data_IF_763106587680
#
_entry.id   IF_763106587680
#
_cell.length_a   1.000
_cell.length_b   1.000
_cell.length_c   1.000
_cell.angle_alpha   90.00
_cell.angle_beta   90.00
_cell.angle_gamma   90.00
#
_symmetry.space_group_name_H-M   'P 1'
#
loop_
_entity.id
_entity.type
_entity.pdbx_description
1 polymer ?
#
# COMPACT_ATOMS: atom_id res chain seq x y z
N UNK A 1 -43.21 33.86 -86.67
CA UNK A 1 -42.23 34.91 -87.22
C UNK A 1 -40.76 35.02 -86.33
N UNK A 2 -39.67 34.86 -86.61
CA UNK A 2 -38.81 35.34 -87.85
C UNK A 2 -37.41 34.89 -87.51
N UNK A 3 -36.63 34.03 -88.19
CA UNK A 3 -35.35 34.12 -88.74
C UNK A 3 -33.94 34.22 -87.36
N UNK A 4 -33.50 33.50 -87.39
CA UNK A 4 -32.49 33.28 -88.27
C UNK A 4 -30.99 34.12 -88.59
N UNK A 5 -29.82 33.88 -88.38
CA UNK A 5 -28.13 33.11 -88.95
C UNK A 5 -28.07 33.31 -87.66
N UNK A 6 -26.76 32.28 -87.19
CA UNK A 6 -25.37 31.42 -88.37
C UNK A 6 -23.92 32.70 -88.13
N UNK A 7 -22.57 32.19 -87.60
CA UNK A 7 -21.55 32.16 -88.78
C UNK A 7 -20.82 31.55 -87.48
N UNK A 8 -20.12 30.43 -87.58
CA UNK A 8 -19.37 29.79 -87.90
C UNK A 8 -17.38 30.15 -86.73
N UNK A 9 -16.87 28.87 -86.41
CA UNK A 9 -15.96 27.51 -86.75
C UNK A 9 -14.82 28.08 -86.77
N UNK A 10 -13.66 27.49 -86.39
CA UNK A 10 -12.33 27.60 -86.42
C UNK A 10 -11.93 26.10 -85.60
N UNK A 11 -11.24 25.71 -85.66
CA UNK A 11 -10.76 24.04 -85.51
C UNK A 11 -9.14 24.25 -84.97
N UNK A 12 -8.05 23.93 -84.31
CA UNK A 12 -6.97 24.12 -84.49
C UNK A 12 -6.25 23.14 -83.21
N UNK A 13 -5.73 22.11 -83.68
CA UNK A 13 -4.60 21.36 -83.09
C UNK A 13 -3.53 22.22 -83.12
N UNK A 14 -2.89 21.88 -81.83
CA UNK A 14 -1.02 22.21 -81.78
C UNK A 14 -0.61 21.91 -80.46
N UNK A 15 0.92 20.93 -80.72
CA UNK A 15 1.62 20.49 -79.99
C UNK A 15 2.19 21.03 -78.85
N UNK A 16 2.32 20.71 -77.37
CA UNK A 16 3.61 20.26 -77.17
C UNK A 16 4.79 20.76 -77.26
N UNK A 17 5.68 21.76 -76.39
CA UNK A 17 7.25 22.29 -75.70
C UNK A 17 7.46 22.71 -74.95
N UNK A 18 7.75 22.26 -73.63
CA UNK A 18 8.81 22.52 -72.44
C UNK A 18 9.04 24.23 -72.12
N UNK A 19 8.84 23.60 -70.67
CA UNK A 19 10.07 25.06 -69.27
C UNK A 19 9.68 24.10 -68.38
N UNK A 20 10.78 23.28 -68.26
CA UNK A 20 11.42 22.90 -66.56
C UNK A 20 11.40 23.94 -65.96
N UNK A 21 10.60 23.47 -65.11
CA UNK A 21 11.64 24.24 -63.27
C UNK A 21 11.14 23.12 -62.47
N UNK A 22 12.31 22.61 -61.69
CA UNK A 22 12.72 21.81 -60.38
C UNK A 22 11.93 22.50 -59.46
N UNK A 23 11.06 22.64 -58.22
CA UNK A 23 10.99 22.91 -57.03
C UNK A 23 10.25 21.47 -56.28
N UNK A 24 11.30 21.36 -55.39
CA UNK A 24 11.05 20.09 -54.20
C UNK A 24 9.72 20.34 -53.71
N UNK A 25 9.17 19.17 -53.60
CA UNK A 25 7.92 18.64 -52.87
C UNK A 25 8.54 19.21 -51.42
N UNK A 26 8.50 20.15 -50.47
CA UNK A 26 8.56 20.18 -49.10
C UNK A 26 7.22 19.57 -48.37
N UNK A 27 7.84 18.69 -47.63
CA UNK A 27 6.77 18.29 -46.66
C UNK A 27 5.98 18.70 -45.95
N UNK A 28 4.70 18.95 -45.76
CA UNK A 28 3.53 19.16 -45.46
C UNK A 28 4.17 19.05 -43.68
N UNK A 29 4.49 20.01 -43.25
CA UNK A 29 4.74 19.95 -41.49
C UNK A 29 3.57 19.71 -40.86
N UNK A 30 3.30 17.68 -40.69
CA UNK A 30 2.71 17.18 -39.54
C UNK A 30 3.01 18.23 -37.92
N UNK A 31 2.07 18.93 -37.69
CA UNK A 31 2.42 19.43 -36.41
C UNK A 31 2.06 18.01 -35.29
N UNK A 32 3.01 17.11 -35.44
CA UNK A 32 3.00 16.08 -34.20
C UNK A 32 2.60 16.82 -32.72
N UNK A 33 1.54 16.59 -32.37
CA UNK A 33 1.09 17.32 -30.74
C UNK A 33 2.00 15.89 -30.00
N UNK A 34 3.41 16.27 -30.28
CA UNK A 34 3.95 15.63 -28.84
C UNK A 34 3.16 15.13 -27.45
N UNK A 35 2.73 14.46 -27.39
CA UNK A 35 2.33 13.62 -26.11
C UNK A 35 3.55 14.42 -25.41
N UNK A 36 3.15 15.35 -24.64
CA UNK A 36 3.98 15.34 -23.22
C UNK A 36 3.87 14.06 -23.19
N UNK A 37 5.12 12.96 -22.50
CA UNK A 37 4.95 12.43 -21.74
C UNK A 37 4.53 12.46 -20.15
N UNK A 38 3.59 12.66 -19.82
CA UNK A 38 3.07 13.38 -18.62
C UNK A 38 3.49 11.96 -17.36
N UNK A 39 4.34 12.58 -17.05
CA UNK A 39 5.28 12.08 -16.50
C UNK A 39 4.62 11.35 -14.71
N UNK A 40 4.78 11.10 -13.88
CA UNK A 40 4.51 10.32 -12.61
C UNK A 40 4.42 11.92 -11.77
N UNK A 41 2.70 12.58 -11.58
CA UNK A 41 2.02 13.39 -10.88
C UNK A 41 1.84 13.71 -9.39
N UNK A 42 2.22 14.51 -9.18
CA UNK A 42 1.39 14.50 -7.36
C UNK A 42 0.52 15.59 -7.44
N UNK A 43 -0.59 15.66 -7.07
CA UNK A 43 -1.75 16.22 -6.89
C UNK A 43 -2.18 16.56 -5.50
N UNK A 44 -1.75 17.73 -5.08
CA UNK A 44 -2.65 18.37 -3.29
C UNK A 44 -3.97 18.87 -3.65
N UNK A 45 -4.81 18.10 -2.57
CA UNK A 45 -6.11 18.69 -2.80
C UNK A 45 -6.51 18.97 -0.85
N UNK A 46 -7.90 19.57 -0.56
CA UNK A 46 -8.49 18.93 0.73
C UNK A 46 -9.55 17.97 0.33
N UNK A 47 -9.32 17.23 1.56
CA UNK A 47 -9.84 16.03 1.90
C UNK A 47 -11.37 15.92 2.57
N UNK A 48 -11.22 17.20 3.44
CA UNK A 48 -12.09 17.28 4.53
C UNK A 48 -11.41 17.67 5.83
N UNK A 49 -12.67 17.42 6.72
CA UNK A 49 -12.18 18.00 8.40
C UNK A 49 -12.10 17.32 8.92
N UNK A 50 -11.64 16.84 10.43
CA UNK A 50 -12.15 15.72 11.40
C UNK A 50 -12.96 16.63 12.15
N UNK A 51 -13.44 16.18 13.11
CA UNK A 51 -14.69 15.99 14.03
C UNK A 51 -14.68 17.26 15.10
N UNK A 52 -13.33 17.82 15.19
CA UNK A 52 -12.67 19.15 15.87
C UNK A 52 -12.36 20.21 14.94
N UNK A 53 -12.69 20.15 13.62
CA UNK A 53 -12.43 21.11 12.75
C UNK A 53 -10.86 21.13 11.84
N UNK A 54 -10.04 20.21 12.60
CA UNK A 54 -8.89 20.02 11.80
C UNK A 54 -8.68 19.91 10.39
N UNK A 55 -8.33 20.45 9.74
CA UNK A 55 -8.15 20.09 8.42
C UNK A 55 -6.99 18.93 7.85
N UNK A 56 -8.54 18.13 7.00
CA UNK A 56 -7.41 17.17 6.65
C UNK A 56 -7.20 16.94 4.71
N UNK A 57 -5.70 17.05 4.55
CA UNK A 57 -5.84 16.85 3.16
C UNK A 57 -5.28 15.68 2.34
N UNK A 58 -5.36 15.26 0.85
CA UNK A 58 -5.11 14.88 0.16
C UNK A 58 -4.20 15.05 -1.04
N UNK A 59 -3.41 13.88 -0.52
CA UNK A 59 -2.14 14.06 -1.91
C UNK A 59 -2.48 12.93 -3.14
N UNK A 60 -2.78 12.90 -4.40
CA UNK A 60 -2.52 11.56 -5.39
C UNK A 60 -1.97 11.99 -6.41
N UNK A 61 -0.87 10.66 -6.29
CA UNK A 61 0.21 10.14 -6.90
C UNK A 61 -0.31 9.39 -7.98
N UNK A 62 -0.33 10.29 -9.68
CA UNK A 62 -0.60 9.05 -10.45
C UNK A 62 0.58 8.86 -11.23
N UNK A 63 0.64 7.63 -12.47
CA UNK A 63 1.74 7.12 -13.35
C UNK A 63 1.28 7.53 -14.54
N UNK A 64 1.65 7.26 -15.69
CA UNK A 64 1.56 7.31 -17.19
C UNK A 64 0.16 5.74 -17.62
N UNK A 65 0.96 4.75 -16.53
CA UNK A 65 0.21 3.50 -17.01
C UNK A 65 -0.86 3.28 -16.25
N UNK A 66 -1.78 4.07 -15.18
CA UNK A 66 -3.18 4.16 -14.84
C UNK A 66 -3.60 4.09 -13.93
N UNK A 67 -1.35 3.17 -12.66
CA UNK A 67 -1.62 3.14 -11.27
C UNK A 67 -1.86 4.76 -10.55
N UNK A 68 -2.92 5.25 -9.84
CA UNK A 68 -2.83 6.12 -9.07
C UNK A 68 -3.17 5.59 -7.73
N UNK A 69 -2.79 6.38 -6.32
CA UNK A 69 -3.28 6.00 -5.21
C UNK A 69 -3.30 7.81 -4.15
N UNK A 70 -4.31 7.41 -3.81
CA UNK A 70 -5.05 8.92 -3.05
C UNK A 70 -4.36 8.57 -1.33
N UNK A 71 -3.43 9.59 -1.04
CA UNK A 71 -3.30 9.57 0.42
C UNK A 71 -3.77 10.79 1.20
N UNK A 72 -3.90 10.81 2.57
CA UNK A 72 -4.31 11.57 3.37
C UNK A 72 -3.56 11.52 4.17
N UNK A 73 -3.77 13.18 4.92
CA UNK A 73 -3.16 13.10 6.08
C UNK A 73 -3.43 12.59 7.40
N UNK A 74 -4.47 12.12 7.37
CA UNK A 74 -5.19 11.59 8.44
C UNK A 74 -4.36 9.99 8.38
N UNK A 75 -3.80 9.60 9.81
CA UNK A 75 -3.01 8.39 9.80
C UNK A 75 -2.12 7.86 9.10
N UNK A 76 -1.61 9.14 7.76
CA UNK A 76 -1.09 9.01 6.48
C UNK A 76 -1.08 7.78 5.53
N UNK A 77 -3.02 8.17 5.67
CA UNK A 77 -3.46 6.67 5.24
C UNK A 77 -3.76 6.38 3.49
N UNK A 78 -3.48 5.50 3.02
CA UNK A 78 -3.70 5.28 1.30
C UNK A 78 -5.58 5.28 1.48
N UNK A 79 -6.26 6.52 0.94
CA UNK A 79 -7.62 6.58 1.18
C UNK A 79 -8.35 5.41 -0.39
N UNK A 80 -7.15 5.38 -1.57
CA UNK A 80 -7.80 4.88 -2.66
C UNK A 80 -6.62 4.26 -3.10
N UNK A 81 -6.60 3.13 -3.75
CA UNK A 81 -5.27 2.79 -4.82
C UNK A 81 -5.89 1.85 -5.86
N UNK A 82 -5.82 2.59 -7.32
CA UNK A 82 -6.51 2.44 -8.73
C UNK A 82 -5.17 1.37 -8.96
N UNK A 83 -5.48 0.43 -9.85
CA UNK A 83 -4.82 -0.63 -10.44
C UNK A 83 -5.56 -1.34 -11.67
N UNK A 84 -4.84 -1.19 -12.97
CA UNK A 84 -5.36 -1.68 -13.96
C UNK A 84 -5.42 -2.67 -14.09
N UNK A 85 -6.30 -4.01 -14.53
CA UNK A 85 -6.87 -5.01 -14.81
C UNK A 85 -5.87 -5.79 -16.53
N UNK A 86 -6.54 -7.24 -16.43
CA UNK A 86 -5.51 -7.41 -17.96
C UNK A 86 -6.53 -7.19 -19.16
N UNK A 87 -7.20 -6.11 -18.61
CA UNK A 87 -8.21 -5.20 -20.12
C UNK A 87 -8.20 -4.31 -20.07
N UNK A 88 -6.99 -3.19 -18.76
CA UNK A 88 -7.16 -1.96 -19.18
C UNK A 88 -8.00 -1.47 -17.87
N UNK A 89 -8.69 -1.82 -17.54
CA UNK A 89 -10.07 -1.39 -16.65
C UNK A 89 -8.81 -1.03 -15.23
N UNK A 90 -9.14 0.04 -14.60
CA UNK A 90 -8.76 0.45 -13.68
C UNK A 90 -9.91 0.00 -12.32
N UNK A 91 -9.84 -0.26 -11.39
CA UNK A 91 -10.27 -0.54 -9.76
C UNK A 91 -10.04 -0.26 -8.92
N UNK A 92 -10.36 0.13 -7.71
CA UNK A 92 -9.37 0.77 -6.19
C UNK A 92 -9.54 -1.14 -6.20
N UNK A 93 -8.32 -0.98 -5.71
CA UNK A 93 -7.68 -2.66 -4.86
C UNK A 93 -7.73 -2.32 -3.02
N UNK A 94 -8.08 -1.45 -2.99
CA UNK A 94 -8.07 -1.49 -1.20
C UNK A 94 -9.23 -1.44 -0.32
N UNK A 95 -10.16 -2.41 0.44
CA UNK A 95 -11.14 -1.38 1.40
C UNK A 95 -10.73 -0.44 1.71
N UNK A 96 -12.32 0.30 2.38
CA UNK A 96 -11.89 1.40 3.63
C UNK A 96 -13.49 2.39 3.26
N UNK A 97 -12.65 3.64 3.30
CA UNK A 97 -13.61 4.75 3.35
C UNK A 97 -13.49 5.96 2.35
N UNK A 98 -14.56 6.21 2.10
CA UNK A 98 -15.02 7.66 1.19
C UNK A 98 -14.38 8.80 1.36
N UNK A 99 -14.38 8.81 3.15
CA UNK A 99 -14.72 10.49 3.65
C UNK A 99 -13.71 9.77 4.66
N UNK A 100 -13.50 11.22 4.99
CA UNK A 100 -12.31 11.45 6.66
C UNK A 100 -13.39 10.88 7.81
N UNK A 101 -14.57 10.84 7.66
CA UNK A 101 -15.67 11.09 8.76
C UNK A 101 -15.40 9.03 8.72
N UNK A 102 -15.64 8.58 8.01
CA UNK A 102 -15.75 7.07 8.17
C UNK A 102 -14.25 6.97 8.37
N UNK A 103 -12.99 7.21 8.66
CA UNK A 103 -12.09 6.99 9.16
C UNK A 103 -11.86 7.43 10.61
N UNK A 104 -12.67 8.22 10.87
CA UNK A 104 -12.68 8.76 12.29
C UNK A 104 -13.15 7.96 13.09
N UNK A 105 -14.76 7.94 12.19
CA UNK A 105 -16.14 7.23 12.92
C UNK A 105 -16.00 5.63 13.49
N UNK A 106 -14.96 5.51 12.24
CA UNK A 106 -14.63 3.56 12.28
C UNK A 106 -13.06 3.28 12.27
N UNK A 107 -12.66 3.52 13.37
CA UNK A 107 -11.51 3.51 13.29
C UNK A 107 -11.04 1.96 13.25
N UNK A 108 -10.50 1.35 12.07
CA UNK A 108 -9.93 0.06 12.25
C UNK A 108 -8.47 -0.37 11.67
N UNK A 109 -7.49 0.26 11.90
CA UNK A 109 -6.59 0.47 10.74
C UNK A 109 -6.48 0.17 9.36
N UNK A 110 -7.23 0.37 8.72
CA UNK A 110 -7.47 0.28 7.27
C UNK A 110 -6.54 1.62 6.89
N UNK A 111 -5.87 0.58 5.83
CA UNK A 111 -4.92 1.25 5.08
C UNK A 111 -4.03 2.19 5.34
N UNK A 112 -3.68 2.46 7.13
CA UNK A 112 -3.11 3.37 7.47
C UNK A 112 -1.50 3.39 7.76
N UNK A 113 -0.98 4.57 8.25
CA UNK A 113 0.58 4.40 8.75
C UNK A 113 0.53 3.46 10.21
N UNK A 114 0.99 2.69 10.75
CA UNK A 114 0.96 2.09 12.50
C UNK A 114 2.14 2.79 12.92
N UNK A 115 1.89 3.23 13.99
CA UNK A 115 3.11 3.66 15.00
C UNK A 115 2.75 4.24 16.71
N UNK A 116 3.90 4.12 17.63
CA UNK A 116 5.01 3.70 17.26
C UNK A 116 5.35 2.20 16.95
N UNK A 117 4.52 1.12 17.48
CA UNK A 117 5.12 -0.45 17.45
C UNK A 117 3.53 -0.85 16.96
N UNK A 118 3.99 -1.19 15.34
CA UNK A 118 3.34 -2.31 15.11
C UNK A 118 3.16 -3.49 15.77
N UNK A 119 1.97 -4.03 15.86
CA UNK A 119 1.62 -5.35 16.10
C UNK A 119 1.48 -5.53 17.52
N UNK A 120 1.62 -6.68 18.53
CA UNK A 120 1.36 -6.39 19.96
C UNK A 120 2.57 -6.48 20.60
N UNK A 121 2.55 -5.93 22.18
CA UNK A 121 3.56 -6.53 22.79
C UNK A 121 2.35 -7.01 24.29
N UNK A 122 3.33 -8.41 24.59
CA UNK A 122 2.71 -8.56 25.77
C UNK A 122 2.22 -8.26 26.69
N UNK A 123 1.08 -7.89 27.09
CA UNK A 123 1.14 -7.23 29.15
C UNK A 123 0.71 -6.00 29.09
N UNK A 124 1.14 -5.09 27.32
CA UNK A 124 1.28 -3.95 27.24
C UNK A 124 2.49 -3.26 28.52
N UNK A 125 3.84 -4.34 28.55
CA UNK A 125 4.82 -3.99 29.40
C UNK A 125 5.90 -4.10 28.30
N UNK A 126 7.18 -3.74 28.44
CA UNK A 126 8.53 -3.97 28.25
C UNK A 126 9.65 -3.22 28.80
N UNK A 127 10.83 -3.51 29.13
CA UNK A 127 11.74 -3.16 29.83
C UNK A 127 12.83 -2.80 28.84
N UNK A 128 13.16 -1.91 29.06
CA UNK A 128 14.15 -1.01 28.41
C UNK A 128 15.42 -0.37 29.22
N UNK A 129 16.74 -0.70 29.25
CA UNK A 129 18.02 -0.16 29.78
C UNK A 129 17.70 -0.59 31.29
N UNK A 130 17.03 -1.83 31.72
CA UNK A 130 16.58 -1.79 33.23
C UNK A 130 15.44 -1.08 33.65
N UNK A 131 14.59 -0.45 33.03
CA UNK A 131 13.12 0.13 33.15
C UNK A 131 12.21 0.03 32.41
N UNK A 132 10.88 -0.78 33.49
CA UNK A 132 9.85 -1.27 32.59
C UNK A 132 8.98 0.06 32.46
N UNK A 133 8.49 -0.13 31.13
CA UNK A 133 7.43 0.97 30.88
C UNK A 133 6.28 0.12 30.28
N UNK A 134 4.91 0.64 31.09
CA UNK A 134 3.52 0.73 30.73
C UNK A 134 2.96 0.80 30.25
N UNK A 135 2.06 0.67 28.93
CA UNK A 135 1.77 0.98 28.08
C UNK A 135 0.49 0.65 28.10
N UNK A 136 -0.92 1.30 27.48
CA UNK A 136 -2.71 1.17 27.46
C UNK A 136 -2.52 0.11 26.86
N UNK A 137 -3.66 -0.61 27.53
CA UNK A 137 -3.77 -2.29 26.90
C UNK A 137 -5.50 -1.70 25.44
N UNK A 138 -5.22 -1.72 24.72
CA UNK A 138 -6.47 -1.92 23.91
C UNK A 138 -6.70 -3.05 23.12
N UNK A 139 -5.91 -3.95 23.24
CA UNK A 139 -6.68 -5.13 22.94
C UNK A 139 -6.78 -6.02 23.86
N UNK A 140 -7.26 -6.83 24.63
CA UNK A 140 -7.85 -7.71 25.59
C UNK A 140 -6.92 -6.88 26.96
N UNK A 141 -5.46 -8.17 27.23
CA UNK A 141 -4.33 -7.80 27.93
C UNK A 141 -3.75 -7.07 27.36
N UNK A 142 -3.39 -7.14 26.37
CA UNK A 142 -2.22 -6.72 25.34
C UNK A 142 -2.55 -5.02 24.80
N UNK A 143 -1.19 -4.19 24.39
CA UNK A 143 -1.10 -3.53 23.45
C UNK A 143 -0.57 -3.26 22.27
N UNK A 144 -1.79 -2.94 21.25
CA UNK A 144 -1.96 -3.66 20.08
C UNK A 144 -1.60 -2.07 19.10
N UNK A 145 -0.67 -2.28 18.23
CA UNK A 145 -0.71 -1.05 16.96
C UNK A 145 -0.23 0.80 17.97
N UNK A 146 0.38 0.54 18.79
CA UNK A 146 0.95 1.62 19.37
C UNK A 146 -0.05 2.42 20.28
N UNK A 147 -1.17 1.92 20.54
CA UNK A 147 -2.16 1.89 21.65
C UNK A 147 -3.37 2.34 21.08
N UNK A 148 -4.34 2.75 22.38
CA UNK A 148 -5.99 3.72 21.42
C UNK A 148 -5.46 4.59 20.88
N UNK A 149 -4.50 5.76 21.17
CA UNK A 149 -4.85 6.77 20.15
C UNK A 149 -2.97 6.97 19.53
N UNK A 150 -2.84 5.35 18.65
CA UNK A 150 -1.74 5.37 18.23
C UNK A 150 -1.74 6.32 16.58
N UNK A 151 -0.18 6.19 15.57
CA UNK A 151 -0.28 7.01 14.90
C UNK A 151 -1.24 7.09 13.50
N UNK A 152 -1.59 5.62 13.78
CA UNK A 152 -3.30 5.47 12.48
C UNK A 152 -4.33 6.48 12.92
N UNK A 153 -4.03 7.27 13.84
CA UNK A 153 -5.28 8.22 14.41
C UNK A 153 -5.12 9.63 14.49
N UNK A 154 -3.69 10.15 14.17
CA UNK A 154 -3.24 11.15 14.42
C UNK A 154 -3.37 11.94 12.85
N UNK A 155 -3.41 13.43 12.78
CA UNK A 155 -2.96 14.16 11.67
C UNK A 155 -2.15 14.13 11.47
N UNK A 156 -1.10 13.71 10.49
CA UNK A 156 0.40 13.77 10.08
C UNK A 156 0.52 15.48 9.12
N UNK A 157 1.65 15.84 9.21
CA UNK A 157 1.95 16.87 8.22
C UNK A 157 2.14 16.75 7.12
N UNK A 158 2.12 17.30 5.76
CA UNK A 158 2.67 16.99 4.50
C UNK A 158 4.30 17.40 4.65
N UNK A 159 5.50 17.21 4.84
CA UNK A 159 6.54 17.49 4.79
C UNK A 159 7.03 18.36 3.61
N UNK A 160 6.42 17.26 2.37
CA UNK A 160 7.14 17.51 0.96
C UNK A 160 5.83 16.67 0.01
N UNK A 161 6.01 17.66 -0.97
CA UNK A 161 5.30 16.97 -2.26
C UNK A 161 6.18 17.20 -3.63
N UNK A 162 6.04 16.23 -4.24
CA UNK A 162 7.44 16.11 -5.92
C UNK A 162 6.49 15.37 -6.56
N UNK A 163 6.50 16.05 -7.99
CA UNK A 163 6.52 15.34 -9.75
C UNK A 163 7.85 15.60 -10.04
N UNK A 164 7.57 14.34 -11.21
CA UNK A 164 9.08 14.18 -11.75
C UNK A 164 8.69 13.11 -13.24
N UNK A 165 9.29 13.20 -14.17
CA UNK A 165 9.29 12.54 -15.34
C UNK A 165 9.07 10.93 -14.81
N UNK A 166 9.66 10.46 -14.17
CA UNK A 166 9.75 8.96 -14.01
C UNK A 166 8.96 8.95 -12.61
N UNK A 167 9.41 9.71 -11.47
CA UNK A 167 8.42 9.28 -10.16
C UNK A 167 7.30 11.02 -9.47
N UNK A 168 7.14 10.05 -8.53
CA UNK A 168 6.20 11.42 -7.76
C UNK A 168 5.93 11.01 -6.40
N UNK A 169 6.11 11.61 -5.40
CA UNK A 169 5.84 11.38 -3.84
C UNK A 169 5.51 12.38 -3.05
N UNK A 170 5.27 11.86 -2.14
CA UNK A 170 4.92 12.72 -0.64
C UNK A 170 5.26 12.64 0.62
N UNK A 171 5.75 12.97 1.08
CA UNK A 171 6.27 12.57 2.34
C UNK A 171 5.46 13.53 3.85
N UNK A 172 4.31 12.55 4.58
CA UNK A 172 4.31 13.11 5.91
C UNK A 172 5.42 12.73 7.13
N UNK A 173 5.09 13.40 7.79
CA UNK A 173 6.24 14.09 8.76
C UNK A 173 5.00 13.97 10.29
N UNK A 174 5.52 13.17 11.73
CA UNK A 174 4.41 13.08 13.10
C UNK A 174 5.90 13.27 13.62
N UNK A 175 5.31 14.35 14.99
CA UNK A 175 6.39 14.11 15.87
C UNK A 175 5.23 13.37 17.37
N UNK A 176 5.67 12.11 17.54
CA UNK A 176 5.16 11.51 18.54
C UNK A 176 6.17 12.15 19.96
N UNK A 177 5.31 12.67 20.54
CA UNK A 177 6.29 13.29 22.04
C UNK A 177 6.61 12.07 23.11
N UNK A 178 7.63 12.45 23.90
CA UNK A 178 7.96 12.09 24.98
C UNK A 178 7.12 11.06 26.26
N UNK A 179 6.82 10.13 26.67
CA UNK A 179 5.86 9.49 26.90
C UNK A 179 4.16 9.37 26.14
N UNK A 180 3.97 9.60 24.74
CA UNK A 180 2.86 9.14 24.15
C UNK A 180 2.76 8.05 24.08
N UNK A 181 1.38 7.38 24.74
CA UNK A 181 1.21 6.17 24.75
C UNK A 181 2.10 5.38 25.47
N UNK A 182 2.81 5.76 27.01
CA UNK A 182 3.96 5.46 27.22
C UNK A 182 5.12 5.08 27.08
N UNK A 183 5.60 5.14 25.70
CA UNK A 183 6.42 5.09 25.09
C UNK A 183 7.51 6.56 25.73
N UNK A 184 8.69 5.69 25.70
CA UNK A 184 10.00 6.76 25.93
C UNK A 184 10.37 7.29 25.02
N UNK A 185 11.36 8.97 24.87
CA UNK A 185 11.58 9.53 23.71
C UNK A 185 10.76 9.93 23.43
N UNK A 186 10.94 11.23 22.70
CA UNK A 186 10.71 12.03 21.59
C UNK A 186 10.98 11.63 19.96
N UNK A 187 9.83 11.03 19.41
CA UNK A 187 10.16 10.43 17.87
C UNK A 187 9.64 11.00 16.26
N UNK A 188 10.69 11.91 16.13
CA UNK A 188 10.14 12.44 14.85
C UNK A 188 10.28 11.36 13.61
N UNK A 189 8.88 10.90 13.02
CA UNK A 189 8.73 10.12 12.05
C UNK A 189 8.30 10.77 10.61
N UNK A 190 8.63 10.08 9.94
CA UNK A 190 8.71 10.22 8.31
C UNK A 190 8.32 9.09 7.64
N UNK A 191 7.08 9.71 6.78
CA UNK A 191 7.10 7.89 5.62
C UNK A 191 6.45 9.03 4.31
N UNK A 192 7.24 8.36 3.35
CA UNK A 192 7.49 8.99 1.68
C UNK A 192 6.22 7.69 1.50
N UNK A 193 5.89 7.83 0.06
CA UNK A 193 5.02 7.40 -0.43
C UNK A 193 5.72 7.91 -2.04
N UNK A 194 6.31 6.64 -2.54
CA UNK A 194 6.62 6.93 -4.16
C UNK A 194 6.10 6.33 -4.64
N UNK A 195 5.40 6.93 -5.71
CA UNK A 195 5.11 6.21 -7.55
C UNK A 195 5.92 5.87 -8.11
N UNK A 196 6.41 5.35 -9.08
CA UNK A 196 6.96 5.65 -10.14
C UNK A 196 5.99 5.28 -11.56
N UNK A 197 6.84 5.70 -13.14
CA UNK A 197 6.69 5.22 -14.17
C UNK A 197 6.81 3.37 -14.21
N UNK A 198 7.22 2.62 -13.66
CA UNK A 198 7.60 1.33 -13.42
C UNK A 198 6.68 0.49 -12.52
N UNK A 199 5.38 1.22 -12.34
CA UNK A 199 4.76 0.91 -11.57
C UNK A 199 4.66 -0.22 -9.77
N UNK A 200 5.43 0.83 -9.52
CA UNK A 200 6.57 0.26 -7.88
C UNK A 200 5.54 1.71 -6.87
N UNK A 201 4.97 1.25 -6.41
CA UNK A 201 4.44 1.93 -4.85
C UNK A 201 5.67 1.72 -3.61
N UNK A 202 6.25 2.47 -3.41
CA UNK A 202 6.90 2.31 -2.12
C UNK A 202 6.86 3.24 -1.20
N UNK A 203 7.05 2.45 0.04
CA UNK A 203 6.62 3.03 1.76
C UNK A 203 8.12 3.22 2.01
N UNK A 204 8.73 4.46 2.16
CA UNK A 204 9.90 4.69 3.11
C UNK A 204 9.86 5.13 4.55
N UNK A 205 10.09 4.60 5.41
CA UNK A 205 9.88 5.01 6.94
C UNK A 205 11.79 5.53 7.56
N UNK A 206 11.53 6.85 7.90
CA UNK A 206 12.91 7.08 8.74
C UNK A 206 11.78 8.02 10.36
N UNK A 207 12.58 7.41 11.08
CA UNK A 207 12.66 7.47 12.41
C UNK A 207 13.96 7.80 13.10
N UNK A 208 14.27 9.35 14.15
CA UNK A 208 14.64 9.58 15.25
C UNK A 208 13.79 9.91 16.37
N UNK A 209 15.33 9.50 17.35
CA UNK A 209 14.19 9.88 18.95
C UNK A 209 15.55 10.62 19.60
N UNK A 210 14.74 11.34 20.29
CA UNK A 210 15.62 11.90 21.72
C UNK A 210 15.93 11.19 22.78
N UNK A 211 15.17 10.35 22.81
CA UNK A 211 15.88 9.04 24.18
C UNK A 211 15.94 7.74 23.56
N UNK A 212 16.61 6.74 24.46
CA UNK A 212 16.34 5.24 23.90
C UNK A 212 14.68 4.62 23.98
N UNK A 213 14.39 4.44 22.53
CA UNK A 213 13.00 3.68 22.29
C UNK A 213 12.52 2.59 21.75
N UNK A 214 11.44 2.01 21.60
CA UNK A 214 11.05 1.10 20.55
C UNK A 214 10.34 1.45 19.43
N UNK A 215 10.89 1.19 18.35
CA UNK A 215 10.39 2.16 16.88
C UNK A 215 9.91 0.39 16.38
N UNK A 216 8.79 0.11 15.93
CA UNK A 216 8.25 -0.31 14.39
C UNK A 216 6.66 -0.21 13.75
N UNK A 217 7.41 0.07 12.50
CA UNK A 217 6.31 0.84 11.78
C UNK A 217 5.70 -0.33 10.65
N UNK A 218 4.59 0.25 9.84
CA UNK A 218 4.24 -0.71 9.04
C UNK A 218 2.88 0.04 8.25
N UNK A 219 2.69 0.09 6.58
CA UNK A 219 1.31 -0.24 6.84
C UNK A 219 0.37 -0.98 7.01
N UNK A 220 -0.79 -0.41 7.12
CA UNK A 220 -1.83 -1.73 7.30
C UNK A 220 -3.17 -1.58 6.11
N UNK A 221 -2.12 -1.80 4.81
CA UNK A 221 -2.84 -1.51 3.63
C UNK A 221 -3.68 -3.05 3.31
N UNK A 222 -5.32 -2.70 3.49
CA UNK A 222 -6.08 -4.05 3.07
C UNK A 222 -6.73 -4.19 2.00
N UNK A 223 -5.87 -5.12 0.97
CA UNK A 223 -6.06 -5.69 -0.11
C UNK A 223 -6.87 -6.75 -0.72
N UNK A 224 -7.72 -5.92 -1.77
CA UNK A 224 -8.38 -7.21 -2.85
C UNK A 224 -8.40 -6.82 -4.47
N UNK A 225 -7.51 -7.48 -4.81
CA UNK A 225 -7.15 -7.38 -6.24
C UNK A 225 -8.25 -7.71 -7.42
N UNK A 226 -9.54 -7.93 -6.76
CA UNK A 226 -10.63 -8.26 -7.85
C UNK A 226 -11.45 -6.87 -7.66
N UNK A 227 -10.76 -5.73 -6.82
CA UNK A 227 -11.10 -4.57 -7.07
C UNK A 227 -12.68 -4.30 -6.29
N UNK A 228 -12.48 -3.17 -5.70
CA UNK A 228 -13.66 -2.61 -5.07
C UNK A 228 -14.83 -2.11 -5.96
N UNK A 229 -16.31 -2.08 -5.89
CA UNK A 229 -16.63 -2.61 -4.85
C UNK A 229 -16.78 -4.08 -4.88
N UNK A 230 -16.38 -5.05 -4.31
CA UNK A 230 -15.75 -6.34 -4.34
C UNK A 230 -17.03 -7.17 -4.77
N UNK A 231 -16.24 -8.09 -5.74
CA UNK A 231 -17.60 -9.21 -6.39
C UNK A 231 -17.25 -10.48 -5.81
N UNK A 232 -15.46 -10.73 -4.97
CA UNK A 232 -15.00 -11.88 -4.90
C UNK A 232 -14.04 -11.95 -3.25
N UNK A 233 -13.87 -12.80 -2.94
CA UNK A 233 -13.04 -12.86 -1.49
C UNK A 233 -11.54 -12.56 -1.99
N UNK A 234 -11.01 -11.68 -1.03
CA UNK A 234 -9.04 -11.72 -1.39
C UNK A 234 -8.83 -12.72 -1.38
N UNK A 235 -9.13 -13.68 -0.59
CA UNK A 235 -8.51 -15.21 -0.46
C UNK A 235 -8.76 -15.95 -1.73
N UNK A 236 -9.75 -15.92 -2.83
CA UNK A 236 -9.63 -16.58 -4.17
C UNK A 236 -8.50 -15.89 -5.12
N UNK A 237 -7.68 -15.17 -4.35
CA UNK A 237 -6.32 -15.15 -4.90
C UNK A 237 -4.86 -15.99 -4.16
N UNK A 238 -4.29 -16.43 -5.27
CA UNK A 238 -2.87 -16.79 -4.89
C UNK A 238 -2.23 -16.13 -4.43
N UNK A 239 -1.75 -16.77 -3.35
CA UNK A 239 -0.52 -16.41 -2.96
C UNK A 239 0.79 -17.26 -2.35
N UNK A 240 2.35 -16.45 -2.95
CA UNK A 240 3.70 -17.05 -2.43
C UNK A 240 3.85 -16.28 -1.34
N UNK A 241 4.54 -16.92 -0.50
CA UNK A 241 5.18 -15.91 0.44
C UNK A 241 6.97 -16.73 0.42
N UNK A 242 8.35 -15.34 0.70
CA UNK A 242 9.24 -16.39 0.76
C UNK A 242 9.70 -16.46 1.73
N UNK A 243 9.33 -17.64 2.63
CA UNK A 243 9.49 -18.18 4.30
C UNK A 243 9.20 -19.40 4.64
N UNK A 244 10.26 -20.25 5.41
CA UNK A 244 9.99 -21.27 5.79
C UNK A 244 9.19 -21.55 6.87
N UNK A 245 9.04 -20.41 7.72
CA UNK A 245 9.07 -20.54 8.87
C UNK A 245 7.96 -19.49 9.37
N UNK A 246 6.52 -19.49 10.13
CA UNK A 246 5.52 -18.42 10.93
C UNK A 246 6.31 -18.16 12.43
N UNK A 247 5.58 -17.21 12.97
CA UNK A 247 5.68 -17.33 14.94
C UNK A 247 4.93 -17.56 14.87
N UNK A 248 4.57 -19.04 15.44
CA UNK A 248 3.11 -18.98 16.19
C UNK A 248 2.82 -18.46 17.17
N UNK A 249 1.47 -18.64 18.07
CA UNK A 249 1.05 -17.38 18.73
C UNK A 249 -0.07 -18.52 19.83
N UNK A 250 -0.03 -17.96 21.00
CA UNK A 250 -0.69 -18.18 22.06
C UNK A 250 -2.00 -17.54 21.89
N UNK A 251 -2.81 -17.98 22.94
CA UNK A 251 -4.88 -17.53 23.02
C UNK A 251 -4.94 -15.87 23.20
N UNK A 252 -3.49 -15.15 23.48
CA UNK A 252 -3.76 -13.80 23.46
C UNK A 252 -2.77 -12.93 21.95
N UNK A 253 -2.84 -13.90 21.30
CA UNK A 253 -1.92 -13.64 19.89
C UNK A 253 -0.81 -13.00 19.96
N UNK A 254 -0.09 -13.23 20.99
CA UNK A 254 1.44 -12.96 21.19
C UNK A 254 2.13 -13.99 20.81
N UNK A 255 3.33 -13.89 19.74
CA UNK A 255 4.59 -14.80 19.58
C UNK A 255 5.11 -15.64 20.83
N UNK A 256 4.71 -16.94 20.60
CA UNK A 256 5.36 -18.07 21.49
C UNK A 256 6.60 -17.97 22.27
N UNK A 257 7.01 -17.25 20.94
CA UNK A 257 8.89 -17.27 20.96
C UNK A 257 9.87 -18.23 20.13
N UNK A 258 8.98 -18.98 19.69
CA UNK A 258 9.41 -20.35 18.94
C UNK A 258 9.05 -19.97 17.66
N UNK A 259 10.13 -20.80 16.60
CA UNK A 259 9.51 -20.40 15.10
C UNK A 259 8.69 -21.91 14.73
N UNK A 260 7.85 -22.25 13.84
CA UNK A 260 7.12 -23.08 13.29
C UNK A 260 7.40 -23.49 12.10
N UNK A 261 8.20 -24.28 11.75
CA UNK A 261 8.03 -24.74 10.19
C UNK A 261 6.79 -25.22 9.41
N UNK A 262 6.45 -24.10 7.98
CA UNK A 262 5.71 -23.71 7.29
C UNK A 262 5.08 -25.34 6.77
N UNK A 263 5.93 -26.02 6.37
CA UNK A 263 6.40 -27.48 5.43
C UNK A 263 5.07 -28.00 6.09
N UNK A 264 3.69 -28.54 5.77
CA UNK A 264 2.88 -29.50 5.62
C UNK A 264 1.81 -28.72 6.82
N UNK A 265 1.98 -27.95 6.68
CA UNK A 265 1.26 -26.86 7.58
C UNK A 265 0.23 -25.99 6.55
N UNK A 266 -0.78 -25.58 7.08
CA UNK A 266 -1.72 -24.28 6.18
C UNK A 266 -0.99 -23.31 6.15
N UNK A 267 0.19 -22.71 6.80
CA UNK A 267 0.84 -21.59 6.34
C UNK A 267 1.40 -22.04 5.36
N UNK A 268 1.99 -23.23 4.45
CA UNK A 268 2.52 -23.18 3.21
C UNK A 268 2.69 -22.53 2.31
N UNK A 269 3.06 -21.35 1.77
CA UNK A 269 2.88 -20.32 0.51
C UNK A 269 4.75 -20.52 0.08
N UNK A 270 4.95 -21.54 0.31
CA UNK A 270 6.48 -21.35 -0.01
C UNK A 270 6.30 -21.99 -1.98
N UNK A 271 5.13 -22.16 -2.46
CA UNK A 271 4.84 -21.98 -3.50
C UNK A 271 3.27 -21.35 -3.70
N UNK A 272 3.14 -20.91 -4.92
CA UNK A 272 1.59 -20.30 -5.05
C UNK A 272 0.83 -21.72 -4.58
N UNK A 273 -0.12 -20.67 -3.55
CA UNK A 273 -1.61 -21.30 -3.14
C UNK A 273 -2.30 -20.47 -2.81
N UNK A 274 -3.71 -21.10 -3.24
CA UNK A 274 -5.08 -20.21 -2.48
C UNK A 274 -5.26 -19.64 -1.73
N UNK A 275 -5.62 -18.94 -1.12
CA UNK A 275 -5.48 -18.34 0.44
C UNK A 275 -6.78 -18.95 1.23
N UNK A 276 -8.23 -19.17 0.13
CA UNK A 276 -9.20 -19.51 0.71
C UNK A 276 -8.74 -21.42 0.88
N UNK A 277 -8.07 -22.14 0.59
CA UNK A 277 -8.27 -23.50 0.99
C UNK A 277 -7.20 -23.41 2.31
N UNK A 278 -6.06 -22.70 2.22
CA UNK A 278 -5.15 -22.45 3.95
C UNK A 278 -6.65 -22.08 4.79
N UNK A 279 -7.31 -21.40 4.88
CA UNK A 279 -8.07 -20.17 6.18
C UNK A 279 -9.06 -21.23 6.50
N UNK A 280 -9.57 -22.53 5.63
CA UNK A 280 -10.64 -23.42 5.91
C UNK A 280 -10.08 -24.57 6.89
N UNK A 281 -8.90 -24.32 7.28
CA UNK A 281 -8.19 -25.38 8.00
C UNK A 281 -8.76 -25.39 9.47
N UNK A 282 -8.56 -26.60 10.20
CA UNK A 282 -9.13 -26.81 11.53
C UNK A 282 -8.03 -26.65 12.28
N UNK A 283 -6.51 -26.58 11.46
CA UNK A 283 -5.33 -26.00 12.56
C UNK A 283 -5.61 -25.71 13.49
N UNK A 284 -4.92 -25.28 14.95
CA UNK A 284 -5.37 -24.45 15.81
C UNK A 284 -4.74 -23.48 15.97
N UNK A 285 -3.64 -23.32 14.96
CA UNK A 285 -3.40 -21.68 15.01
C UNK A 285 -4.27 -21.14 13.56
N UNK A 286 -4.73 -21.69 12.91
CA UNK A 286 -5.98 -20.92 11.68
C UNK A 286 -7.20 -20.66 12.72
N UNK A 287 -7.76 -21.79 13.74
CA UNK A 287 -8.79 -21.43 14.85
C UNK A 287 -8.57 -20.19 15.92
N UNK A 288 -7.16 -19.86 16.48
CA UNK A 288 -6.97 -19.16 17.17
C UNK A 288 -7.00 -17.88 16.53
N UNK A 289 -6.45 -17.49 15.31
CA UNK A 289 -6.73 -16.74 14.23
C UNK A 289 -8.30 -16.06 13.70
N UNK A 290 -9.53 -16.70 14.84
CA UNK A 290 -10.59 -16.62 14.33
C UNK A 290 -10.89 -16.75 12.78
N UNK A 291 -10.04 -18.20 12.37
CA UNK A 291 -10.72 -18.80 11.23
C UNK A 291 -10.12 -18.45 10.02
N UNK A 292 -8.46 -17.97 10.53
CA UNK A 292 -7.76 -17.24 9.35
C UNK A 292 -6.64 -17.19 10.15
N UNK A 293 -5.92 -16.79 8.51
CA UNK A 293 -4.42 -16.16 9.38
C UNK A 293 -4.42 -15.36 9.80
N UNK A 294 -3.59 -15.11 11.11
CA UNK A 294 -3.44 -13.80 11.61
C UNK A 294 -1.56 -13.64 11.71
N UNK A 295 -0.88 -13.63 11.49
CA UNK A 295 0.67 -14.49 11.70
C UNK A 295 1.33 -13.57 11.42
N UNK A 296 2.71 -13.35 11.65
CA UNK A 296 3.90 -13.17 10.98
C UNK A 296 5.13 -14.53 10.69
N UNK A 297 5.29 -14.14 9.07
CA UNK A 297 6.10 -15.06 8.23
C UNK A 297 7.60 -14.46 8.69
N UNK A 298 7.89 -15.22 8.63
CA UNK A 298 9.73 -14.95 9.04
C UNK A 298 9.90 -14.89 7.12
N UNK A 299 10.53 -13.41 7.24
CA UNK A 299 10.83 -13.90 5.42
C UNK A 299 12.53 -13.95 5.62
N UNK A 300 12.83 -15.24 4.09
CA UNK A 300 14.16 -15.76 4.11
C UNK A 300 15.12 -14.57 3.84
N UNK A 301 15.84 -13.83 4.80
CA UNK A 301 16.68 -13.26 3.90
C UNK A 301 17.07 -12.55 5.28
N UNK A 302 15.78 -12.28 6.35
CA UNK A 302 15.86 -11.39 7.58
C UNK A 302 16.07 -9.89 7.32
N UNK A 303 16.37 -9.15 8.27
CA UNK A 303 16.43 -7.62 8.10
C UNK A 303 17.93 -7.45 6.84
N UNK A 304 17.44 -6.50 6.22
CA UNK A 304 18.07 -6.69 4.90
C UNK A 304 18.58 -4.82 4.25
N UNK A 305 19.49 -4.29 3.83
CA UNK A 305 20.02 -3.20 3.81
C UNK A 305 19.30 -2.71 2.37
N UNK A 306 18.38 -3.26 1.64
CA UNK A 306 17.71 -3.26 0.36
C UNK A 306 16.38 -4.56 0.56
N UNK A 307 15.23 -3.84 -0.14
CA UNK A 307 14.19 -4.24 -0.33
C UNK A 307 14.36 -5.81 -0.58
N UNK A 308 14.09 -6.84 -0.33
CA UNK A 308 14.05 -8.12 -1.08
C UNK A 308 12.96 -8.67 -0.80
N UNK A 309 12.44 -9.64 -2.17
CA UNK A 309 10.85 -10.10 -2.87
C UNK A 309 10.46 -11.11 -1.60
N UNK A 310 9.27 -10.55 -1.01
CA UNK A 310 8.99 -11.40 0.28
C UNK A 310 7.51 -12.24 0.24
N UNK A 311 6.56 -11.62 -0.81
CA UNK A 311 5.80 -12.21 -0.82
C UNK A 311 4.58 -11.53 -2.71
N UNK A 312 4.53 -13.00 -3.16
CA UNK A 312 4.12 -12.57 -4.69
C UNK A 312 1.72 -13.06 -4.73
N UNK A 313 1.39 -11.93 -4.67
CA UNK A 313 -0.03 -12.24 -4.51
C UNK A 313 -0.71 -11.96 -6.13
N UNK A 314 -1.51 -12.97 -6.54
CA UNK A 314 -2.08 -12.86 -7.79
C UNK A 314 -3.69 -13.26 -8.15
N UNK A 315 -4.52 -12.29 -8.46
CA UNK A 315 -6.01 -12.60 -8.67
C UNK A 315 -5.92 -12.97 -10.45
N UNK A 316 -5.81 -14.41 -10.30
CA UNK A 316 -5.80 -14.51 -11.71
C UNK A 316 -7.30 -14.41 -12.91
N UNK A 317 -8.41 -13.50 -12.04
CA UNK A 317 -9.74 -13.72 -12.94
C UNK A 317 -9.68 -12.06 -13.25
N UNK A 318 -8.75 -11.20 -12.76
CA UNK A 318 -8.73 -9.79 -13.03
C UNK A 318 -7.64 -9.96 -13.69
N UNK A 319 -6.80 -10.67 -13.46
CA UNK A 319 -5.48 -10.50 -14.07
C UNK A 319 -4.39 -9.49 -13.20
N UNK A 320 -4.70 -9.08 -12.37
CA UNK A 320 -4.04 -8.31 -11.38
C UNK A 320 -2.88 -8.99 -10.50
N UNK A 321 -1.42 -8.36 -10.65
CA UNK A 321 -0.63 -9.14 -9.96
C UNK A 321 -0.30 -8.15 -9.16
N UNK A 322 0.52 -8.39 -7.60
CA UNK A 322 1.42 -7.45 -7.06
C UNK A 322 2.55 -8.55 -6.46
N UNK A 323 3.77 -7.75 -6.40
CA UNK A 323 5.13 -8.63 -5.24
C UNK A 323 4.82 -7.40 -4.45
N UNK A 324 5.36 -8.10 -3.43
CA UNK A 324 6.21 -7.12 -2.19
C UNK A 324 7.21 -7.43 -1.45
N UNK A 325 7.87 -6.86 -1.99
CA UNK A 325 10.04 -6.78 -1.21
C UNK A 325 10.03 -5.46 -0.20
N UNK A 326 10.55 -6.15 0.85
CA UNK A 326 10.98 -5.33 1.73
C UNK A 326 12.38 -5.79 2.63
N UNK A 327 12.99 -4.18 3.15
CA UNK A 327 13.74 -4.51 4.40
C UNK A 327 13.65 -5.45 5.23
N UNK A 328 12.34 -5.55 5.56
CA UNK A 328 12.14 -6.23 7.14
C UNK A 328 12.27 -7.38 7.06
N UNK A 329 12.46 -7.96 8.54
CA UNK A 329 12.98 -9.42 8.65
C UNK A 329 11.19 -10.07 8.28
N UNK A 330 9.97 -9.25 8.72
CA UNK A 330 8.70 -10.02 8.71
C UNK A 330 7.89 -9.61 8.03
N UNK A 331 6.70 -10.68 7.85
CA UNK A 331 5.43 -9.71 6.92
C UNK A 331 4.43 -10.08 8.30
N UNK A 332 3.24 -9.58 8.41
CA UNK A 332 1.98 -10.38 8.84
C UNK A 332 1.28 -10.44 7.92
N UNK A 333 0.72 -11.72 7.49
CA UNK A 333 -0.29 -11.69 7.12
C UNK A 333 -2.04 -12.41 7.61
N UNK A 334 -2.61 -11.18 7.29
CA UNK A 334 -4.19 -11.02 8.02
C UNK A 334 -4.98 -11.33 6.89
N UNK A 335 -5.42 -12.47 7.27
CA UNK A 335 -6.91 -12.82 6.44
C UNK A 335 -8.25 -12.18 6.38
N UNK A 336 -8.16 -10.76 7.05
CA UNK A 336 -9.35 -9.94 7.30
C UNK A 336 -10.27 -10.71 8.43
N UNK A 337 -10.23 -11.55 9.21
CA UNK A 337 -10.76 -12.82 9.93
C UNK A 337 -11.90 -11.89 11.21
N UNK A 338 -11.26 -10.58 11.11
CA UNK A 338 -12.66 -10.00 12.14
C UNK A 338 -13.08 -9.14 11.22
N UNK A 339 -13.44 -9.11 9.88
CA UNK A 339 -14.40 -8.24 9.38
C UNK A 339 -15.63 -8.84 9.73
N UNK A 340 -16.79 -8.52 10.36
CA UNK A 340 -17.62 -8.93 10.17
C UNK A 340 -19.41 -8.41 9.82
N UNK A 341 -19.15 -7.81 9.00
CA UNK A 341 -20.05 -6.86 7.80
C UNK A 341 -20.79 -5.78 8.26
N UNK A 342 -20.40 -4.90 9.68
CA UNK A 342 -20.94 -4.07 10.52
C UNK A 342 -20.74 -3.00 10.01
N UNK A 343 -19.12 -2.59 9.74
CA UNK A 343 -18.59 -1.54 9.04
C UNK A 343 -19.06 -1.32 7.18
N UNK A 344 -19.42 -0.09 6.81
CA UNK A 344 -19.83 0.00 6.07
C UNK A 344 -18.62 0.90 4.72
N UNK A 345 -18.06 0.49 4.05
CA UNK A 345 -16.86 0.69 3.27
C UNK A 345 -17.40 1.46 2.02
N UNK A 346 -16.45 1.89 1.06
CA UNK A 346 -16.83 2.52 0.21
C UNK A 346 -17.79 1.77 -0.46
N UNK A 347 -18.35 2.65 -1.60
CA UNK A 347 -19.69 2.77 -2.29
C UNK A 347 -20.78 1.99 -1.61
N UNK A 348 -20.25 1.97 -0.28
CA UNK A 348 -21.83 1.18 0.60
C UNK A 348 -21.34 0.16 1.11
N UNK A 349 -20.50 -0.65 0.53
CA UNK A 349 -20.07 -1.98 0.55
C UNK A 349 -19.85 -2.62 2.16
N UNK A 350 -20.49 -3.33 2.76
CA UNK A 350 -20.07 -3.67 4.12
C UNK A 350 -18.86 -4.55 3.68
N UNK A 351 -18.11 -4.55 4.73
CA UNK A 351 -16.56 -5.48 4.90
C UNK A 351 -16.82 -6.90 5.88
N UNK A 352 -16.79 -7.61 5.22
CA UNK A 352 -16.98 -8.78 5.55
C UNK A 352 -15.91 -9.82 5.49
N UNK A 353 -16.32 -10.99 6.38
CA UNK A 353 -14.63 -11.63 6.59
C UNK A 353 -14.00 -12.41 5.11
N UNK A 354 -12.74 -12.30 4.98
CA UNK A 354 -11.98 -12.38 3.97
C UNK A 354 -12.01 -11.66 2.93
N UNK A 355 -12.71 -10.45 2.98
CA UNK A 355 -12.79 -9.50 1.90
C UNK A 355 -11.66 -8.79 1.53
N UNK A 356 -10.41 -8.85 2.25
CA UNK A 356 -9.67 -8.18 2.23
C UNK A 356 -8.12 -9.27 2.99
N UNK A 357 -7.21 -9.03 2.74
CA UNK A 357 -5.52 -9.31 2.94
C UNK A 357 -4.87 -8.27 3.50
N UNK A 358 -3.93 -8.39 4.78
CA UNK A 358 -3.06 -7.53 4.36
C UNK A 358 -1.75 -8.10 4.89
N UNK A 359 -1.00 -7.30 4.32
CA UNK A 359 0.72 -7.98 4.14
C UNK A 359 1.49 -6.65 5.20
N UNK A 360 1.85 -6.45 6.17
CA UNK A 360 2.56 -6.11 7.05
C UNK A 360 4.02 -6.08 7.23
N UNK A 361 4.49 -5.55 6.23
CA UNK A 361 5.74 -5.63 6.67
C UNK A 361 7.09 -4.78 8.21
N UNK A 362 7.42 -5.42 8.53
CA UNK A 362 7.61 -5.20 10.46
C UNK A 362 8.19 -5.87 10.92
N UNK A 363 9.40 -5.60 12.00
CA UNK A 363 9.86 -6.34 13.13
C UNK A 363 8.46 -7.48 13.57
N UNK A 364 9.56 -8.35 14.06
CA UNK A 364 8.43 -9.11 14.90
C UNK A 364 7.50 -8.75 16.01
N UNK A 365 6.00 -9.11 16.29
CA UNK A 365 5.88 -8.64 17.19
C UNK A 365 6.22 -8.83 18.60
N UNK A 366 6.00 -8.41 19.74
CA UNK A 366 6.19 -8.48 21.01
C UNK A 366 8.12 -9.07 21.23
N UNK A 367 9.07 -8.10 20.32
CA UNK A 367 10.73 -7.83 19.93
C UNK A 367 11.17 -7.21 21.21
N UNK A 368 10.48 -5.88 21.94
CA UNK A 368 10.79 -5.72 23.16
C UNK A 368 10.81 -6.68 24.21
N UNK A 369 10.06 -7.95 24.34
CA UNK A 369 9.87 -9.10 25.59
C UNK A 369 10.65 -10.36 24.78
N UNK A 370 11.55 -10.59 23.61
CA UNK A 370 11.75 -11.67 22.83
C UNK A 370 13.42 -11.37 22.54
N UNK A 371 14.53 -11.10 23.36
CA UNK A 371 15.60 -10.76 22.96
C UNK A 371 16.24 -11.62 21.82
N UNK A 372 15.84 -12.79 21.22
CA UNK A 372 16.41 -13.22 20.39
C UNK A 372 15.57 -13.13 18.94
N UNK A 373 14.66 -12.18 19.20
CA UNK A 373 14.03 -11.65 17.89
C UNK A 373 14.83 -10.25 17.44
N UNK A 374 14.84 -10.16 16.09
CA UNK A 374 15.59 -8.72 15.61
C UNK A 374 14.57 -7.51 16.50
N UNK A 375 15.94 -6.88 16.79
CA UNK A 375 15.65 -5.48 17.98
C UNK A 375 15.03 -4.40 17.05
N UNK A 376 13.57 -3.91 18.13
CA UNK A 376 13.40 -2.86 17.63
C UNK A 376 13.88 -1.75 18.53
N UNK A 377 14.95 -1.65 19.39
CA UNK A 377 15.17 0.05 20.27
C UNK A 377 15.59 0.44 18.86
N UNK A 378 15.76 1.96 19.41
CA UNK A 378 16.14 2.81 18.46
C UNK A 378 16.93 3.92 19.52
N UNK A 379 18.29 4.08 19.72
CA UNK A 379 18.60 5.08 20.40
C UNK A 379 18.97 6.79 19.35
N UNK A 380 18.98 7.56 20.92
CA UNK A 380 19.50 8.86 19.80
C UNK A 380 21.26 9.02 18.96
N UNK A 381 20.92 9.44 17.98
CA UNK A 381 21.81 9.48 17.35
C UNK A 381 21.76 8.89 15.89
N UNK A 382 20.80 7.22 16.47
CA UNK A 382 20.63 6.35 15.38
C UNK A 382 19.62 6.89 14.27
N UNK A 383 19.38 6.49 13.15
CA UNK A 383 17.60 6.60 12.44
C UNK A 383 17.82 5.04 12.11
N UNK A 384 16.18 5.34 12.50
CA UNK A 384 15.65 4.14 11.68
C UNK A 384 15.09 4.21 10.37
N UNK A 385 15.50 3.23 9.66
CA UNK A 385 14.88 3.23 8.54
C UNK A 385 14.01 1.87 8.09
N UNK A 386 12.94 1.59 6.77
CA UNK A 386 12.00 0.32 6.79
C UNK A 386 12.25 1.26 4.94
N UNK A 387 12.20 0.15 4.40
CA UNK A 387 11.60 0.24 2.74
C UNK A 387 10.65 -0.77 2.47
N UNK A 388 9.26 -0.85 1.98
CA UNK A 388 8.39 -2.07 1.27
C UNK A 388 8.39 -1.11 -0.13
N UNK A 389 8.08 -2.31 -0.85
CA UNK A 389 7.83 -1.94 -2.46
C UNK A 389 7.35 -2.47 -2.78
N UNK A 390 5.64 -2.26 -3.00
CA UNK A 390 4.92 -2.88 -3.98
C UNK A 390 4.63 -2.52 -5.44
N UNK A 391 5.23 -3.60 -6.02
CA UNK A 391 5.05 -3.77 -7.93
C UNK A 391 3.93 -4.40 -8.18
N UNK A 392 3.20 -3.58 -8.94
CA UNK A 392 2.04 -4.11 -9.67
C UNK A 392 2.14 -4.38 -11.31
N UNK A 393 1.31 -5.65 -11.76
CA UNK A 393 1.46 -6.24 -13.21
C UNK A 393 0.57 -6.42 -13.78
N UNK A 394 0.69 -6.99 -14.64
CA UNK A 394 -0.23 -7.66 -15.24
C UNK A 394 -0.31 -9.75 -15.29
N UNK A 395 -1.02 -10.41 -14.85
CA UNK A 395 -0.85 -11.86 -14.60
C UNK A 395 -0.92 -12.19 -16.51
N UNK A 396 0.12 -12.99 -16.93
CA UNK A 396 -0.13 -13.19 -18.18
C UNK A 396 -1.27 -14.36 -18.66
#
# INVERSE_FOLDING_TARGET
MLVTKRFALVAGLGTLMLLSACSDKAPKGDTAVTAASAGVTATRASFGALSDGTAVESVELKNSKGISVKLITYGAAMQSLLVPDKDGKAADIIIGYDTVEGFEKTPNYTNVTVGRYANRIAGGKFTLDGKTFTLPLNDKTNTLHGGPKGWDKLNWTIKDVKSGANEASVTFTLTSKDGDQGFPGTVVADVTYTLTENNDLSFTYKATTDKPTVVNLTNHGLYNLGGIPATRLATDAEVKIESDAILPVDKALIPTGKEMPVKGTPFDFTSPALVTDRVKSTDPQIVIGNGGIDHNYIIRGGLTATPKLAVTIEDKTSGRGMTISTTEPGIQMYTGNFLDGKIVGKGGQSLVKYQAIAFEAQRYPDSPNHPAFPTTRLDPGQTYTQTTVHHFYTVK
#
